data_IF_954653211842
#
_entry.id   IF_954653211842
#
_cell.length_a   1.000
_cell.length_b   1.000
_cell.length_c   1.000
_cell.angle_alpha   90.00
_cell.angle_beta   90.00
_cell.angle_gamma   90.00
#
_symmetry.space_group_name_H-M   'P 1'
#
loop_
_entity.id
_entity.type
_entity.pdbx_description
1 polymer ?
#
# COMPACT_ATOMS: atom_id res chain seq x y z
N UNK A 1 9.52 26.82 12.34
CA UNK A 1 9.25 25.29 12.80
C UNK A 1 8.22 25.03 14.04
N UNK A 2 8.43 25.72 14.92
CA UNK A 2 8.36 25.88 16.43
C UNK A 2 6.82 26.30 16.39
N UNK A 3 6.72 27.25 15.61
CA UNK A 3 5.44 28.48 15.55
C UNK A 3 4.72 27.90 14.83
N UNK A 4 4.70 26.83 14.13
CA UNK A 4 3.57 26.01 13.06
C UNK A 4 2.79 25.08 14.44
N UNK A 5 3.32 24.21 15.32
CA UNK A 5 3.46 23.18 15.94
C UNK A 5 2.72 23.92 17.29
N UNK A 6 2.61 25.10 17.12
CA UNK A 6 1.76 25.93 18.16
C UNK A 6 0.64 25.92 17.86
N UNK A 7 0.04 26.61 16.80
CA UNK A 7 -1.29 26.46 16.11
C UNK A 7 -1.79 25.37 15.94
N UNK A 8 -1.49 24.35 15.44
CA UNK A 8 -1.74 23.11 15.68
C UNK A 8 -2.84 22.43 16.42
N UNK A 9 -1.50 22.32 17.56
CA UNK A 9 -2.07 21.68 18.83
C UNK A 9 -2.70 22.69 19.56
N UNK A 10 -3.07 24.10 19.74
CA UNK A 10 -4.37 25.29 19.90
C UNK A 10 -5.48 24.93 19.36
N UNK A 11 -5.28 24.04 18.37
CA UNK A 11 -6.81 24.25 16.93
C UNK A 11 -7.29 23.08 17.66
N UNK A 12 -7.05 21.92 18.12
CA UNK A 12 -7.20 20.35 18.31
C UNK A 12 -7.80 20.13 19.89
N UNK A 13 -6.95 20.99 20.68
CA UNK A 13 -7.60 21.78 22.26
C UNK A 13 -9.10 22.04 21.89
N UNK A 14 -9.22 22.90 21.74
CA UNK A 14 -10.26 23.79 21.25
C UNK A 14 -11.29 23.01 20.43
N UNK A 15 -11.15 22.26 20.01
CA UNK A 15 -11.86 20.95 18.92
C UNK A 15 -12.99 20.15 19.87
N UNK A 16 -11.81 19.72 20.81
CA UNK A 16 -12.38 18.20 21.71
C UNK A 16 -13.18 18.97 22.81
N UNK A 17 -13.18 20.49 23.13
CA UNK A 17 -13.93 21.12 24.51
C UNK A 17 -15.06 21.48 23.37
N UNK A 18 -15.33 21.70 22.56
CA UNK A 18 -16.53 22.23 21.99
C UNK A 18 -17.31 21.16 21.93
N UNK A 19 -16.92 19.75 21.14
CA UNK A 19 -17.76 18.17 21.03
C UNK A 19 -18.56 17.78 22.24
N UNK A 20 -18.47 18.28 23.33
CA UNK A 20 -18.99 17.21 25.04
C UNK A 20 -20.01 18.34 24.81
N UNK A 21 -20.26 19.42 24.56
CA UNK A 21 -21.29 20.17 24.84
C UNK A 21 -22.80 19.61 24.73
N UNK A 22 -23.76 18.92 25.40
CA UNK A 22 -25.25 18.61 24.24
C UNK A 22 -25.94 19.90 23.81
N UNK A 23 -25.33 21.25 24.44
CA UNK A 23 -26.33 22.10 24.24
C UNK A 23 -25.98 22.94 22.84
N UNK A 24 -24.76 23.12 22.56
CA UNK A 24 -24.05 23.43 21.43
C UNK A 24 -24.71 23.03 19.89
N UNK A 25 -24.48 21.75 20.18
CA UNK A 25 -24.76 21.00 18.69
C UNK A 25 -26.37 21.46 18.30
N UNK A 26 -26.80 21.97 19.13
CA UNK A 26 -28.26 22.85 18.66
C UNK A 26 -28.30 24.22 18.29
N UNK A 27 -27.29 25.13 18.15
CA UNK A 27 -27.52 26.45 17.98
C UNK A 27 -25.99 26.98 16.60
N UNK A 28 -25.27 25.76 16.27
CA UNK A 28 -24.75 25.59 14.84
C UNK A 28 -25.50 26.17 13.69
N UNK A 29 -26.78 24.51 13.80
CA UNK A 29 -28.03 24.41 13.18
C UNK A 29 -29.10 25.74 12.52
N UNK A 30 -28.81 26.81 13.56
CA UNK A 30 -29.60 27.90 13.08
C UNK A 30 -29.41 29.30 12.85
N UNK A 31 -28.20 29.47 12.74
CA UNK A 31 -27.71 31.17 12.34
C UNK A 31 -26.93 31.02 10.80
N UNK A 32 -27.93 31.06 9.46
CA UNK A 32 -27.65 32.14 8.39
C UNK A 32 -29.36 31.92 8.54
N UNK A 33 -30.15 32.97 8.57
CA UNK A 33 -31.40 33.14 7.32
C UNK A 33 -31.70 34.96 7.38
N UNK A 34 -31.65 35.12 6.18
CA UNK A 34 -31.53 36.26 5.66
C UNK A 34 -30.45 36.99 4.85
N UNK A 35 -30.16 37.81 3.47
CA UNK A 35 -31.31 37.65 2.85
C UNK A 35 -31.03 37.50 1.07
N UNK A 36 -31.12 36.81 0.10
CA UNK A 36 -31.81 37.15 -1.32
C UNK A 36 -32.48 36.01 -1.84
N UNK A 37 -33.73 36.04 -1.87
CA UNK A 37 -34.71 34.85 -2.92
C UNK A 37 -34.14 35.25 -4.27
N UNK A 38 -33.85 34.88 -5.01
CA UNK A 38 -33.46 34.22 -6.22
C UNK A 38 -33.72 32.86 -6.51
N UNK A 39 -35.58 32.63 -7.09
CA UNK A 39 -36.41 31.90 -7.48
C UNK A 39 -35.45 30.78 -8.33
N UNK A 40 -34.42 29.93 -7.94
CA UNK A 40 -33.95 29.21 -8.74
C UNK A 40 -34.89 27.59 -8.11
N UNK A 41 -35.71 27.56 -9.20
CA UNK A 41 -35.85 25.75 -9.14
C UNK A 41 -34.70 24.97 -9.43
N UNK A 42 -34.37 24.46 -8.33
CA UNK A 42 -33.14 23.85 -7.97
C UNK A 42 -33.94 22.16 -8.09
N UNK A 43 -34.42 21.55 -9.22
CA UNK A 43 -34.40 20.27 -9.55
C UNK A 43 -33.44 19.60 -8.13
N UNK A 44 -34.29 19.12 -7.95
CA UNK A 44 -33.39 18.23 -6.57
C UNK A 44 -32.10 17.29 -7.96
N UNK A 45 -31.18 17.53 -8.09
CA UNK A 45 -29.96 16.97 -8.03
C UNK A 45 -29.75 15.61 -6.87
N UNK A 46 -30.51 14.86 -7.09
CA UNK A 46 -30.98 13.57 -6.66
C UNK A 46 -29.16 12.77 -6.79
N UNK A 47 -28.36 13.01 -5.91
CA UNK A 47 -26.87 12.35 -5.60
C UNK A 47 -27.41 11.07 -5.31
N UNK A 48 -26.78 9.73 -5.47
CA UNK A 48 -26.92 8.33 -5.57
C UNK A 48 -25.70 7.47 -6.43
N UNK A 49 -25.55 6.59 -5.82
CA UNK A 49 -24.49 5.67 -5.66
C UNK A 49 -25.15 5.05 -7.31
N UNK A 50 -24.75 4.55 -8.05
CA UNK A 50 -24.79 3.95 -9.36
C UNK A 50 -23.73 3.24 -9.49
N UNK A 51 -23.49 1.51 -10.71
CA UNK A 51 -23.19 0.34 -10.50
C UNK A 51 -23.11 0.05 -11.97
N UNK A 52 -22.24 -0.01 -12.62
CA UNK A 52 -21.87 -1.41 -13.82
C UNK A 52 -21.07 -2.50 -13.81
N UNK A 53 -20.36 -3.05 -14.61
CA UNK A 53 -19.89 -3.86 -14.73
C UNK A 53 -18.43 -3.78 -14.60
N UNK A 54 -17.93 -2.49 -14.59
CA UNK A 54 -16.85 -1.49 -14.47
C UNK A 54 -16.10 -1.17 -13.08
N UNK A 55 -17.47 -0.76 -12.27
CA UNK A 55 -17.56 -0.51 -10.84
C UNK A 55 -18.50 0.43 -10.29
N UNK A 56 -18.69 0.92 -8.90
CA UNK A 56 -19.49 1.81 -8.48
C UNK A 56 -19.22 3.18 -8.64
N UNK A 57 -19.89 3.87 -8.85
CA UNK A 57 -20.14 5.92 -8.77
C UNK A 57 -21.24 6.02 -8.46
N UNK A 58 -20.62 7.87 -7.88
CA UNK A 58 -21.74 8.48 -7.47
C UNK A 58 -22.30 9.47 -8.03
N UNK A 59 -23.03 9.58 -8.38
CA UNK A 59 -23.77 11.09 -9.10
C UNK A 59 -24.09 12.07 -8.23
N UNK A 60 -23.69 13.24 -8.58
CA UNK A 60 -23.75 14.66 -8.04
C UNK A 60 -24.48 15.72 -9.33
N UNK A 61 -25.97 15.41 -9.08
CA UNK A 61 -26.90 16.15 -10.41
C UNK A 61 -26.25 15.93 -11.50
N UNK A 62 -25.92 16.61 -12.57
CA UNK A 62 -25.86 16.52 -13.79
C UNK A 62 -24.37 15.88 -14.28
N UNK A 63 -23.36 15.51 -13.07
CA UNK A 63 -21.90 14.61 -13.42
C UNK A 63 -22.02 13.54 -12.14
N UNK A 64 -21.17 13.07 -12.47
CA UNK A 64 -20.50 12.33 -11.24
C UNK A 64 -19.39 12.77 -10.19
N UNK A 65 -19.59 11.89 -9.10
CA UNK A 65 -18.31 12.32 -7.86
C UNK A 65 -17.12 12.18 -8.67
N UNK A 66 -15.87 12.85 -8.01
CA UNK A 66 -14.57 13.37 -8.58
C UNK A 66 -13.77 13.42 -6.83
N UNK A 67 -12.87 12.66 -6.81
CA UNK A 67 -11.85 12.37 -5.31
C UNK A 67 -12.56 12.43 -4.09
N UNK A 68 -11.84 12.70 -2.88
CA UNK A 68 -13.04 12.37 -1.23
C UNK A 68 -14.04 13.04 -1.77
N UNK A 69 -14.65 12.57 -1.11
CA UNK A 69 -16.17 12.60 -1.01
C UNK A 69 -16.69 11.98 0.90
N UNK A 70 -17.76 12.47 1.42
CA UNK A 70 -18.33 12.04 2.64
C UNK A 70 -19.61 11.87 2.31
N UNK A 71 -20.06 10.85 2.64
CA UNK A 71 -21.46 9.96 1.79
C UNK A 71 -22.03 9.37 2.95
N UNK A 72 -23.35 10.06 3.43
CA UNK A 72 -23.78 9.51 4.89
C UNK A 72 -23.08 8.69 6.06
N UNK A 73 -22.16 10.20 6.25
CA UNK A 73 -20.67 9.82 7.56
C UNK A 73 -19.41 9.10 7.08
N UNK A 74 -19.24 8.65 5.79
CA UNK A 74 -18.17 7.53 5.49
C UNK A 74 -17.47 8.45 4.66
N UNK A 75 -16.32 8.14 3.43
CA UNK A 75 -15.71 9.11 3.43
C UNK A 75 -15.28 7.75 2.42
N UNK A 76 -15.08 8.20 0.84
CA UNK A 76 -14.86 7.63 -0.31
C UNK A 76 -13.99 8.21 -1.12
N UNK A 77 -13.02 7.31 -1.96
CA UNK A 77 -12.27 8.10 -3.15
C UNK A 77 -12.81 8.05 -4.61
N UNK A 78 -13.18 8.82 -5.69
CA UNK A 78 -13.62 8.49 -6.74
C UNK A 78 -12.91 9.14 -7.88
N UNK A 79 -11.48 8.36 -8.66
CA UNK A 79 -11.12 8.11 -9.51
C UNK A 79 -11.83 9.44 -10.78
N UNK A 80 -11.20 10.51 -11.62
CA UNK A 80 -11.40 11.13 -11.95
C UNK A 80 -12.08 10.78 -13.50
N UNK A 81 -12.00 9.63 -13.79
CA UNK A 81 -13.27 9.12 -14.60
C UNK A 81 -14.63 8.58 -13.43
N UNK A 82 -14.78 8.32 -12.70
CA UNK A 82 -16.36 8.48 -11.95
C UNK A 82 -16.00 7.53 -11.01
N UNK A 83 -15.34 6.80 -11.47
CA UNK A 83 -15.14 5.47 -10.32
C UNK A 83 -14.92 5.41 -8.98
N UNK A 84 -15.62 4.87 -7.83
CA UNK A 84 -15.26 4.89 -6.82
C UNK A 84 -13.64 3.89 -6.19
N UNK A 85 -13.19 4.10 -5.64
CA UNK A 85 -11.73 3.57 -5.16
C UNK A 85 -12.03 2.36 -3.93
N UNK A 86 -11.67 0.95 -4.16
CA UNK A 86 -11.83 -0.14 -3.29
C UNK A 86 -10.81 -0.46 -3.08
N UNK A 87 -10.31 -1.41 -1.73
CA UNK A 87 -9.39 -2.57 -1.48
C UNK A 87 -7.89 -1.79 -2.34
N UNK A 88 -7.99 -0.11 -1.64
CA UNK A 88 -6.87 0.22 -1.91
C UNK A 88 -6.82 1.60 -1.51
N UNK A 89 -5.21 2.55 -1.10
CA UNK A 89 -5.14 3.32 -0.25
C UNK A 89 -4.96 4.51 -1.50
N UNK A 90 -5.33 5.69 -0.84
CA UNK A 90 -5.31 7.35 -1.62
C UNK A 90 -4.79 8.01 -0.80
N UNK A 91 -3.79 8.78 -1.00
CA UNK A 91 -3.33 9.54 -0.08
C UNK A 91 -3.00 9.33 1.36
N UNK A 92 -2.41 8.17 1.23
CA UNK A 92 -1.75 7.16 2.44
C UNK A 92 -3.43 7.07 3.30
N UNK A 93 -4.19 6.94 2.96
CA UNK A 93 -5.79 6.78 3.49
C UNK A 93 -6.37 5.14 2.92
N UNK A 94 -6.40 4.28 3.57
CA UNK A 94 -6.80 2.73 3.51
C UNK A 94 -8.48 2.88 2.95
N UNK A 95 -8.66 2.66 1.91
CA UNK A 95 -9.97 1.98 1.86
C UNK A 95 -10.38 0.98 1.91
N UNK A 96 -11.84 0.58 2.34
CA UNK A 96 -12.13 -0.93 3.01
C UNK A 96 -12.69 -1.36 1.04
N UNK A 97 -13.35 -2.87 1.33
CA UNK A 97 -13.55 -3.66 -0.03
C UNK A 97 -15.04 -2.71 -0.35
N UNK A 98 -15.85 -1.84 0.66
CA UNK A 98 -16.99 -1.30 0.19
C UNK A 98 -16.50 0.18 0.00
N UNK A 99 -15.38 0.59 -0.27
CA UNK A 99 -14.66 2.09 -0.74
C UNK A 99 -14.65 2.94 0.28
N UNK A 100 -14.89 3.00 1.52
CA UNK A 100 -15.12 3.48 2.86
C UNK A 100 -13.84 3.91 3.18
N UNK A 101 -13.22 4.76 3.51
CA UNK A 101 -12.05 5.34 4.18
C UNK A 101 -12.11 4.31 5.70
N UNK A 102 -10.81 3.68 6.12
CA UNK A 102 -11.07 2.78 7.01
C UNK A 102 -10.14 3.89 7.97
N UNK A 103 -11.32 4.60 8.43
CA UNK A 103 -10.89 5.77 9.79
C UNK A 103 -10.22 4.50 11.15
N UNK A 104 -8.99 4.81 11.57
CA UNK A 104 -9.07 4.25 12.77
C UNK A 104 -9.60 4.29 14.10
N UNK A 105 -10.63 5.15 13.94
CA UNK A 105 -11.75 4.92 15.50
C UNK A 105 -13.37 4.35 14.66
N UNK A 106 -12.95 3.91 13.33
CA UNK A 106 -14.42 2.82 12.95
C UNK A 106 -14.09 1.29 12.81
N UNK A 107 -12.51 1.18 12.68
CA UNK A 107 -11.94 -0.06 13.09
C UNK A 107 -11.46 -0.36 14.31
N UNK A 108 -11.30 0.23 14.87
CA UNK A 108 -11.09 0.24 16.62
C UNK A 108 -12.10 -0.42 17.16
N UNK A 109 -13.31 0.27 17.10
CA UNK A 109 -14.70 0.36 17.50
C UNK A 109 -15.03 -1.55 17.22
N UNK A 110 -14.94 -1.88 16.18
CA UNK A 110 -15.17 -3.25 15.33
C UNK A 110 -14.42 -4.56 15.27
N UNK A 111 -12.89 -4.08 15.67
CA UNK A 111 -11.63 -4.92 15.83
C UNK A 111 -11.33 -5.32 16.99
N UNK A 112 -11.55 -4.09 18.27
CA UNK A 112 -11.54 -4.14 19.85
C UNK A 112 -12.38 -5.34 20.38
N UNK A 113 -13.61 -5.57 19.30
CA UNK A 113 -14.79 -6.52 19.59
C UNK A 113 -14.56 -7.54 19.77
N UNK A 114 -13.38 -8.19 18.33
CA UNK A 114 -12.93 -9.35 18.02
C UNK A 114 -12.50 -9.97 19.19
N UNK A 115 -12.75 -11.44 19.38
CA UNK A 115 -12.52 -12.45 20.20
C UNK A 115 -10.93 -12.50 20.32
N UNK A 116 -10.22 -12.44 21.16
CA UNK A 116 -8.85 -12.60 21.30
C UNK A 116 -9.16 -13.96 21.18
N UNK A 117 -8.28 -15.32 20.99
CA UNK A 117 -7.89 -16.18 21.01
C UNK A 117 -6.52 -17.00 20.43
N UNK A 118 -5.91 -18.19 21.51
CA UNK A 118 -4.54 -18.38 20.95
C UNK A 118 -4.08 -19.33 20.04
N UNK A 119 -3.80 -19.69 19.45
CA UNK A 119 -3.61 -20.64 18.53
C UNK A 119 -1.71 -20.25 18.61
N UNK A 120 -1.85 -22.23 18.50
CA UNK A 120 -0.20 -22.47 18.82
C UNK A 120 0.98 -21.60 17.34
N UNK A 121 1.68 -21.27 17.56
CA UNK A 121 2.14 -20.37 16.53
C UNK A 121 3.30 -21.31 15.59
N UNK A 122 3.27 -22.99 15.37
CA UNK A 122 3.40 -23.60 14.73
C UNK A 122 2.18 -24.63 14.28
N UNK A 123 0.91 -24.55 14.61
CA UNK A 123 -0.40 -25.03 13.62
C UNK A 123 -0.22 -24.77 12.45
N UNK A 124 0.16 -25.74 11.91
CA UNK A 124 0.09 -25.66 10.53
C UNK A 124 -1.12 -26.12 9.50
N UNK A 125 -2.01 -25.96 10.88
CA UNK A 125 -3.52 -26.13 9.71
C UNK A 125 -3.57 -24.45 9.07
N UNK A 126 -4.14 -24.65 8.02
CA UNK A 126 -4.87 -23.45 6.95
C UNK A 126 -6.06 -22.40 7.24
N UNK A 127 -6.86 -23.03 8.62
CA UNK A 127 -8.21 -22.75 8.66
C UNK A 127 -7.87 -21.69 9.74
N UNK A 128 -9.08 -20.67 9.88
CA UNK A 128 -8.98 -19.34 10.19
C UNK A 128 -10.63 -19.37 11.02
N UNK A 129 -10.43 -19.05 11.76
CA UNK A 129 -11.89 -18.67 12.75
C UNK A 129 -11.95 -17.12 11.77
N UNK A 130 -13.70 -16.70 12.05
CA UNK A 130 -13.86 -15.42 11.63
C UNK A 130 -14.21 -14.46 13.04
N UNK A 131 -14.33 -13.33 13.23
CA UNK A 131 -13.97 -12.27 13.28
C UNK A 131 -13.33 -12.29 15.25
N UNK A 132 -11.70 -12.59 14.53
CA UNK A 132 -10.97 -12.68 15.94
C UNK A 132 -9.82 -12.01 15.51
N UNK A 133 -8.99 -12.03 17.25
CA UNK A 133 -7.60 -11.06 17.14
C UNK A 133 -6.81 -12.36 17.74
N UNK A 134 -5.63 -12.78 16.95
CA UNK A 134 -4.54 -13.63 17.25
C UNK A 134 -3.22 -12.92 17.42
N UNK A 135 -2.50 -13.48 18.77
CA UNK A 135 -1.35 -13.11 18.85
C UNK A 135 -0.35 -13.83 18.06
N UNK A 136 0.71 -13.07 17.25
CA UNK A 136 1.22 -13.77 16.34
C UNK A 136 2.70 -13.28 16.71
N UNK A 137 2.75 -13.30 17.51
CA UNK A 137 4.43 -13.16 18.06
C UNK A 137 5.17 -14.17 18.47
N UNK A 138 6.24 -14.35 17.90
CA UNK A 138 7.06 -15.52 18.89
C UNK A 138 7.68 -14.61 20.34
N UNK A 139 7.39 -15.58 21.49
CA UNK A 139 7.56 -15.54 22.78
C UNK A 139 6.75 -14.51 23.44
N UNK A 140 7.43 -13.29 24.05
CA UNK A 140 6.90 -12.11 24.66
C UNK A 140 6.49 -10.70 23.78
N UNK A 141 6.64 -11.01 22.42
CA UNK A 141 6.20 -9.97 21.76
C UNK A 141 4.93 -10.56 21.21
N UNK A 142 3.89 -9.20 21.17
CA UNK A 142 2.79 -8.16 21.22
C UNK A 142 2.32 -8.18 19.80
N UNK A 143 2.03 -9.32 19.26
CA UNK A 143 2.16 -8.75 17.67
C UNK A 143 0.35 -9.54 17.17
N UNK A 144 -0.26 -8.90 16.78
CA UNK A 144 -1.93 -9.23 16.47
C UNK A 144 -2.45 -9.04 15.11
N UNK A 145 -3.27 -10.54 14.76
CA UNK A 145 -3.71 -10.47 13.58
C UNK A 145 -4.95 -10.21 13.87
N UNK A 146 -5.82 -9.83 12.84
CA UNK A 146 -7.19 -9.76 12.87
C UNK A 146 -7.82 -10.33 11.88
N UNK A 147 -8.65 -11.15 11.82
CA UNK A 147 -9.28 -11.27 10.83
C UNK A 147 -11.03 -11.20 10.62
N UNK A 148 -11.73 -10.89 9.42
CA UNK A 148 -12.37 -10.66 9.33
C UNK A 148 -14.05 -11.70 9.70
N UNK A 149 -15.51 -11.57 9.34
CA UNK A 149 -16.49 -12.60 9.04
C UNK A 149 -16.15 -13.78 8.33
N UNK A 150 -15.61 -13.97 7.26
CA UNK A 150 -15.38 -14.80 6.07
C UNK A 150 -13.51 -15.64 6.89
N UNK A 151 -13.17 -15.14 8.05
CA UNK A 151 -11.73 -15.60 7.97
C UNK A 151 -10.36 -15.13 7.67
N UNK A 152 -10.52 -13.88 6.55
CA UNK A 152 -9.39 -13.90 6.19
C UNK A 152 -8.72 -12.77 6.79
N UNK A 153 -7.57 -12.80 6.73
CA UNK A 153 -6.85 -12.00 7.93
C UNK A 153 -6.24 -10.51 6.94
N UNK A 154 -7.26 -9.74 7.79
CA UNK A 154 -6.89 -8.50 6.88
C UNK A 154 -6.36 -7.46 7.67
N UNK A 155 -5.63 -7.36 8.74
CA UNK A 155 -5.16 -6.61 9.68
C UNK A 155 -4.12 -7.19 9.99
N UNK A 156 -2.54 -6.79 10.42
CA UNK A 156 -1.51 -6.87 11.43
C UNK A 156 -1.38 -5.88 11.68
N UNK A 157 -0.73 -5.69 13.01
CA UNK A 157 -0.36 -4.54 14.08
C UNK A 157 1.07 -5.28 14.91
N UNK A 158 1.96 -4.33 14.66
CA UNK A 158 2.74 -4.57 16.17
C UNK A 158 2.99 -2.97 16.81
N UNK A 159 3.15 -2.68 18.18
CA UNK A 159 3.81 -1.20 18.16
C UNK A 159 4.90 -0.89 18.02
N UNK A 160 5.64 -2.37 18.00
CA UNK A 160 7.39 -2.65 18.02
C UNK A 160 7.63 -3.71 17.23
N UNK A 161 8.08 -3.67 16.36
CA UNK A 161 9.20 -4.78 15.62
C UNK A 161 10.01 -4.51 16.47
N UNK A 162 10.55 -6.19 16.70
CA UNK A 162 11.81 -6.84 17.63
C UNK A 162 12.41 -7.88 17.08
N UNK A 163 13.34 -7.91 16.31
CA UNK A 163 14.00 -8.87 15.39
C UNK A 163 14.09 -10.23 16.01
N UNK A 164 14.38 -11.20 15.81
CA UNK A 164 15.14 -12.61 16.04
C UNK A 164 16.12 -12.14 17.14
N UNK A 165 16.80 -13.15 17.47
CA UNK A 165 17.47 -13.36 18.32
C UNK A 165 18.38 -15.10 18.48
N UNK A 166 18.94 -15.37 17.67
CA UNK A 166 19.07 -16.97 17.39
C UNK A 166 20.07 -17.51 18.69
N UNK A 167 20.66 -16.14 19.32
CA UNK A 167 21.62 -16.68 20.20
C UNK A 167 20.74 -16.88 21.86
N UNK A 168 19.39 -16.09 21.79
CA UNK A 168 18.82 -16.52 22.69
C UNK A 168 17.35 -17.03 23.04
N UNK A 169 16.89 -17.10 21.80
CA UNK A 169 15.61 -17.74 21.12
C UNK A 169 15.40 -19.25 20.66
N UNK A 170 14.58 -20.02 20.79
CA UNK A 170 14.78 -21.58 20.59
C UNK A 170 14.34 -21.13 18.91
N UNK A 171 15.42 -21.26 18.27
CA UNK A 171 15.36 -21.72 16.68
C UNK A 171 15.90 -23.20 16.38
N UNK A 172 15.43 -23.95 15.46
CA UNK A 172 15.50 -24.60 14.84
C UNK A 172 16.91 -24.79 14.38
N UNK A 173 17.35 -25.83 13.11
CA UNK A 173 18.84 -26.01 12.82
C UNK A 173 19.31 -25.19 11.76
N UNK A 174 17.91 -24.56 11.00
CA UNK A 174 17.95 -23.47 9.86
C UNK A 174 17.27 -22.33 10.03
N UNK A 175 17.77 -21.88 11.55
CA UNK A 175 17.63 -20.10 12.19
C UNK A 175 16.03 -20.09 12.36
N UNK A 176 14.36 -21.41 11.86
CA UNK A 176 13.69 -21.09 12.19
C UNK A 176 12.90 -21.29 13.86
N UNK A 177 11.68 -20.76 13.82
CA UNK A 177 11.43 -20.84 15.36
C UNK A 177 10.05 -22.14 14.92
N UNK A 178 9.94 -22.63 14.07
CA UNK A 178 9.25 -23.57 13.36
C UNK A 178 9.42 -24.71 12.29
N UNK A 179 9.48 -25.67 12.11
CA UNK A 179 9.65 -26.33 10.69
C UNK A 179 9.06 -26.23 9.56
N UNK A 180 8.07 -25.57 9.39
CA UNK A 180 7.19 -25.91 8.63
C UNK A 180 6.10 -24.71 8.93
N UNK A 181 4.95 -23.81 7.69
CA UNK A 181 4.24 -23.14 7.84
C UNK A 181 2.71 -23.35 7.34
N UNK A 182 1.75 -22.66 8.15
CA UNK A 182 0.02 -23.08 8.21
C UNK A 182 -0.22 -23.13 6.66
N UNK A 183 -0.93 -24.54 6.31
CA UNK A 183 -1.43 -24.81 4.49
C UNK A 183 -2.81 -23.88 4.03
N UNK A 184 -2.77 -22.60 4.75
CA UNK A 184 -3.50 -21.62 4.07
C UNK A 184 -4.48 -21.95 2.68
N UNK A 185 -5.31 -21.94 2.66
CA UNK A 185 -5.80 -22.35 1.35
C UNK A 185 -4.97 -21.50 0.17
N UNK A 186 -4.66 -21.89 -0.61
CA UNK A 186 -4.26 -21.37 -2.03
C UNK A 186 -2.84 -21.60 -1.91
N UNK A 187 -2.05 -22.13 -0.87
CA UNK A 187 -0.92 -22.10 -1.02
C UNK A 187 -0.02 -23.94 -1.66
N UNK A 188 -1.46 -24.26 -1.79
CA UNK A 188 -1.05 -26.04 -2.70
C UNK A 188 -0.71 -25.09 -4.24
N UNK A 189 -1.15 -24.08 -4.61
CA UNK A 189 -0.25 -23.89 -5.78
C UNK A 189 1.38 -23.66 -5.84
N UNK A 190 1.78 -24.25 -6.75
CA UNK A 190 3.31 -23.95 -7.14
C UNK A 190 3.85 -22.71 -7.12
N UNK A 191 2.90 -21.73 -7.89
CA UNK A 191 3.10 -20.08 -7.68
C UNK A 191 3.15 -19.68 -6.02
N UNK A 192 2.59 -19.96 -5.66
CA UNK A 192 2.23 -19.38 -4.17
C UNK A 192 2.80 -20.05 -3.06
N UNK A 193 3.54 -19.16 -2.27
CA UNK A 193 4.84 -19.34 -1.02
C UNK A 193 3.41 -19.16 0.08
N UNK A 194 3.87 -19.85 1.18
CA UNK A 194 3.40 -19.77 2.78
C UNK A 194 4.23 -18.30 3.30
N UNK A 195 3.85 -17.23 2.58
CA UNK A 195 4.42 -15.94 2.78
C UNK A 195 3.80 -14.89 3.81
N UNK A 196 4.94 -15.33 4.48
CA UNK A 196 4.98 -14.71 6.39
C UNK A 196 4.72 -12.93 6.49
N UNK A 197 3.25 -12.52 6.51
CA UNK A 197 3.23 -11.24 6.51
C UNK A 197 4.28 -10.42 7.64
N UNK A 198 4.20 -10.99 8.54
CA UNK A 198 5.51 -10.61 9.65
C UNK A 198 6.79 -11.82 9.84
N UNK A 199 7.23 -11.69 9.15
CA UNK A 199 8.96 -12.62 8.86
C UNK A 199 9.01 -13.47 10.61
N UNK A 200 9.58 -15.12 9.79
CA UNK A 200 10.32 -15.44 11.32
C UNK A 200 11.95 -14.62 12.08
N UNK A 201 12.31 -13.63 11.28
CA UNK A 201 13.62 -12.94 11.31
C UNK A 201 13.02 -11.40 12.90
N UNK A 202 11.62 -11.41 11.90
CA UNK A 202 11.32 -9.80 12.63
C UNK A 202 10.08 -10.59 13.73
N UNK A 203 10.52 -11.89 14.61
CA UNK A 203 9.80 -12.29 15.38
C UNK A 203 8.13 -12.87 15.33
N UNK A 204 7.76 -12.98 13.78
CA UNK A 204 6.28 -13.37 13.69
C UNK A 204 6.36 -15.29 14.33
N UNK A 205 5.37 -16.01 14.01
CA UNK A 205 5.03 -17.01 14.32
C UNK A 205 4.42 -17.63 13.03
N UNK A 206 4.43 -18.62 12.60
CA UNK A 206 4.08 -19.25 11.15
C UNK A 206 2.46 -19.96 10.94
N UNK A 207 2.05 -19.85 12.33
CA UNK A 207 0.58 -20.08 11.94
C UNK A 207 -0.47 -19.84 10.94
N UNK A 208 -1.94 -20.13 10.66
CA UNK A 208 -2.68 -19.22 9.64
C UNK A 208 -2.90 -18.15 9.95
N UNK A 209 -2.64 -17.29 11.05
CA UNK A 209 -2.94 -15.77 11.02
C UNK A 209 -1.75 -14.82 10.87
N UNK A 210 -0.82 -15.45 10.48
CA UNK A 210 0.62 -14.64 10.09
C UNK A 210 0.79 -14.77 8.76
N UNK A 211 0.49 -16.53 8.20
CA UNK A 211 0.79 -16.99 6.48
C UNK A 211 -0.67 -16.56 5.53
N UNK A 212 -0.05 -16.12 4.54
CA UNK A 212 -0.89 -15.77 3.26
C UNK A 212 -0.66 -16.23 2.27
N UNK A 213 -1.28 -17.16 1.28
CA UNK A 213 -1.06 -17.42 -0.13
C UNK A 213 -0.41 -16.32 -0.95
N UNK A 214 0.86 -15.52 -0.84
CA UNK A 214 1.66 -14.99 -1.87
C UNK A 214 2.68 -15.58 -3.28
N UNK A 215 2.54 -14.55 -4.07
CA UNK A 215 3.43 -15.00 -5.10
C UNK A 215 4.75 -14.78 -4.66
N UNK A 216 5.21 -16.38 -5.22
CA UNK A 216 6.91 -16.33 -4.89
C UNK A 216 8.10 -15.87 -4.78
N UNK A 217 7.52 -15.18 -6.23
CA UNK A 217 8.82 -14.30 -6.58
C UNK A 217 8.65 -11.87 -5.61
N UNK A 218 7.78 -12.29 -5.55
CA UNK A 218 7.34 -10.88 -4.42
C UNK A 218 7.81 -11.33 -2.95
N UNK A 219 7.55 -12.75 -2.32
CA UNK A 219 7.86 -12.99 -1.13
C UNK A 219 9.39 -13.21 -0.97
N UNK A 220 9.72 -14.20 -2.22
CA UNK A 220 11.10 -14.18 -1.96
C UNK A 220 12.68 -12.97 -2.37
N UNK A 221 12.03 -12.44 -3.07
CA UNK A 221 12.99 -11.18 -3.82
C UNK A 221 12.16 -9.75 -4.29
N UNK A 222 11.12 -9.45 -4.39
CA UNK A 222 10.67 -8.47 -4.31
C UNK A 222 9.98 -7.75 -3.02
N UNK A 223 9.19 -6.64 -3.52
CA UNK A 223 8.80 -6.05 -2.38
C UNK A 223 8.58 -6.05 -1.08
N UNK A 224 8.04 -7.07 -1.06
CA UNK A 224 8.25 -7.96 0.95
C UNK A 224 9.37 -8.31 0.97
N UNK A 225 10.14 -9.16 0.36
CA UNK A 225 11.35 -9.10 0.49
C UNK A 225 12.49 -7.80 1.06
N UNK A 226 12.09 -6.54 0.53
CA UNK A 226 12.66 -5.82 0.48
C UNK A 226 12.41 -4.85 1.73
N UNK A 227 11.60 -5.02 2.32
CA UNK A 227 10.63 -4.03 2.96
C UNK A 227 11.04 -4.56 4.84
N UNK A 228 10.93 -6.02 4.54
CA UNK A 228 11.80 -7.20 5.69
C UNK A 228 13.24 -6.31 5.57
N UNK A 229 14.06 -7.01 4.65
CA UNK A 229 15.28 -6.30 4.48
C UNK A 229 15.86 -5.17 5.17
N UNK A 230 14.47 -4.22 5.13
CA UNK A 230 15.14 -2.61 5.48
C UNK A 230 14.69 -2.72 6.97
N UNK A 231 13.63 -2.85 7.05
CA UNK A 231 13.40 -3.17 8.81
C UNK A 231 14.01 -4.05 9.72
N UNK A 232 15.28 -4.79 8.77
CA UNK A 232 16.31 -5.92 9.65
C UNK A 232 17.17 -4.99 10.05
N UNK A 233 17.75 -4.50 8.93
CA UNK A 233 19.03 -3.26 8.83
C UNK A 233 19.22 -2.16 9.61
N UNK A 234 17.31 -1.99 10.06
CA UNK A 234 17.28 -0.60 10.62
C UNK A 234 17.21 -1.17 12.06
N UNK A 235 17.04 -2.48 12.68
CA UNK A 235 17.42 -2.54 14.20
C UNK A 235 15.53 -3.54 14.44
N UNK A 236 14.55 -2.99 13.50
CA UNK A 236 13.27 -3.24 13.90
C UNK A 236 12.99 -1.77 13.70
N UNK A 237 11.32 -2.34 13.80
CA UNK A 237 10.54 -0.28 13.50
C UNK A 237 9.52 -0.64 14.55
N UNK A 238 8.63 0.70 14.83
CA UNK A 238 7.63 1.18 15.16
C UNK A 238 6.42 1.34 14.45
N UNK A 239 5.36 1.16 14.86
CA UNK A 239 3.99 1.12 14.85
C UNK A 239 3.72 0.71 13.82
N UNK A 240 4.24 -0.57 13.30
CA UNK A 240 3.91 -1.62 12.02
C UNK A 240 2.11 -1.80 11.65
N UNK A 241 1.84 -1.64 11.12
CA UNK A 241 0.65 -2.23 10.44
C UNK A 241 0.58 -2.17 9.21
N UNK A 242 0.00 -4.04 8.85
CA UNK A 242 -0.46 -4.60 7.21
C UNK A 242 -1.62 -4.40 7.40
N UNK A 243 -2.28 -3.75 6.07
CA UNK A 243 -3.10 -3.70 5.60
C UNK A 243 -3.44 -5.02 4.52
N UNK A 244 -4.43 -6.51 4.48
CA UNK A 244 -4.27 -7.27 3.50
C UNK A 244 -5.77 -7.00 2.80
N UNK A 245 -5.86 -7.04 1.50
CA UNK A 245 -7.29 -7.44 0.70
C UNK A 245 -7.51 -8.10 0.28
N UNK A 246 -8.68 -8.65 -0.34
CA UNK A 246 -9.32 -9.61 -0.78
C UNK A 246 -9.76 -9.34 -1.87
N UNK A 247 -9.98 -10.29 -3.86
CA UNK A 247 -10.74 -9.80 -4.31
C UNK A 247 -12.22 -10.07 -4.21
N UNK A 248 -12.40 -10.80 -3.08
CA UNK A 248 -14.01 -11.52 -3.18
C UNK A 248 -13.89 -11.70 -1.35
N UNK A 249 -15.19 -12.55 -1.09
CA UNK A 249 -15.12 -12.92 0.44
C UNK A 249 -14.99 -14.46 0.46
N UNK A 250 -14.62 -15.40 -0.91
CA UNK A 250 -14.25 -16.88 -0.91
C UNK A 250 -13.37 -16.71 -0.34
N UNK A 251 -12.09 -16.61 -1.51
CA UNK A 251 -10.88 -17.03 -1.40
C UNK A 251 -10.00 -16.58 -0.07
N UNK A 252 -8.96 -17.18 0.34
CA UNK A 252 -8.00 -17.00 1.10
C UNK A 252 -6.57 -16.45 0.83
N UNK A 253 -6.71 -16.21 -0.82
CA UNK A 253 -5.89 -15.76 -1.68
C UNK A 253 -5.79 -13.68 -1.21
N UNK A 254 -4.96 -13.16 -1.22
CA UNK A 254 -5.02 -11.81 -1.39
C UNK A 254 -4.84 -11.54 -2.34
N UNK A 255 -5.10 -10.23 -2.83
CA UNK A 255 -4.71 -9.78 -4.27
C UNK A 255 -3.52 -8.02 -3.88
N UNK A 256 -3.99 -7.57 -2.88
CA UNK A 256 -2.97 -6.91 -2.64
C UNK A 256 -2.87 -6.51 -0.79
N UNK A 257 -1.22 -5.98 -1.07
CA UNK A 257 -0.57 -5.64 1.00
C UNK A 257 -0.27 -3.68 0.32
N UNK A 258 -0.69 -3.30 1.92
CA UNK A 258 -0.30 -2.09 2.37
C UNK A 258 0.54 -1.95 3.75
N UNK A 259 1.62 -1.93 3.63
CA UNK A 259 2.36 -1.67 4.92
C UNK A 259 2.81 0.05 5.14
N UNK A 260 2.42 0.17 6.87
CA UNK A 260 3.06 1.20 7.40
C UNK A 260 3.66 0.83 8.51
N UNK A 261 5.02 1.94 8.39
CA UNK A 261 5.57 0.92 10.12
C UNK A 261 6.60 2.74 10.14
N UNK A 262 7.45 2.91 10.57
CA UNK A 262 8.00 3.69 11.58
C UNK A 262 9.96 3.58 11.48
N UNK A 263 10.20 4.38 11.26
CA UNK A 263 11.38 3.73 11.26
C UNK A 263 12.85 5.01 11.29
N UNK A 264 13.74 5.17 12.38
CA UNK A 264 14.13 5.86 12.90
C UNK A 264 13.17 7.36 13.13
N UNK A 265 11.99 7.45 13.12
CA UNK A 265 10.96 8.95 13.23
C UNK A 265 10.59 9.01 12.42
N UNK A 266 10.91 8.48 10.89
CA UNK A 266 10.17 8.58 9.33
C UNK A 266 9.31 7.34 9.33
N UNK A 267 7.80 7.76 9.12
CA UNK A 267 6.71 6.71 8.40
C UNK A 267 7.09 6.55 7.15
N UNK A 268 7.01 4.84 6.63
CA UNK A 268 7.45 4.59 5.88
C UNK A 268 5.89 3.99 5.50
N UNK A 269 5.80 4.01 3.86
CA UNK A 269 4.46 3.37 2.82
C UNK A 269 4.73 2.51 2.18
N UNK A 270 4.74 1.25 2.19
CA UNK A 270 4.97 0.35 0.97
C UNK A 270 4.03 -0.35 0.47
N UNK A 271 3.53 -0.49 -0.65
CA UNK A 271 1.92 -1.16 -1.31
C UNK A 271 2.33 -1.90 -2.44
N UNK A 272 2.24 -3.04 -2.18
CA UNK A 272 2.44 -4.00 -3.68
C UNK A 272 0.86 -4.93 -4.20
N UNK A 273 0.79 -5.16 -5.25
CA UNK A 273 -0.02 -6.32 -5.44
C UNK A 273 0.69 -8.12 -5.14
N UNK A 274 -0.32 -9.12 -5.17
CA UNK A 274 0.43 -10.35 -5.19
C UNK A 274 0.44 -10.86 -6.26
N UNK A 275 0.95 -10.54 -7.64
CA UNK A 275 1.76 -11.06 -8.68
C UNK A 275 2.59 -10.93 -8.59
N UNK A 276 3.35 -11.65 -9.80
CA UNK A 276 4.73 -11.29 -9.91
C UNK A 276 5.12 -10.19 -10.47
N UNK A 277 6.14 -9.77 -9.54
CA UNK A 277 6.48 -8.03 -9.65
C UNK A 277 7.13 -8.12 -11.54
N UNK A 278 7.58 -9.11 -12.14
CA UNK A 278 7.65 -9.15 -14.00
C UNK A 278 6.20 -9.14 -14.56
N UNK A 279 5.57 -9.50 -13.53
CA UNK A 279 4.14 -9.58 -14.59
C UNK A 279 3.76 -8.55 -14.29
N UNK A 280 3.09 -7.41 -13.73
CA UNK A 280 3.20 -5.78 -13.16
C UNK A 280 3.89 -5.19 -14.33
N UNK A 281 5.00 -5.72 -15.20
CA UNK A 281 5.65 -4.59 -15.99
C UNK A 281 5.18 -4.87 -16.79
N UNK A 282 4.62 -6.21 -17.55
CA UNK A 282 3.92 -6.33 -18.93
C UNK A 282 2.39 -5.59 -19.18
N UNK A 283 1.46 -5.48 -18.00
CA UNK A 283 0.31 -5.25 -17.75
C UNK A 283 -0.20 -3.65 -17.75
N UNK A 284 1.05 -2.82 -17.64
CA UNK A 284 1.49 -1.62 -17.65
C UNK A 284 1.55 -1.17 -18.89
N UNK A 285 1.39 -1.97 -20.22
CA UNK A 285 1.74 -1.26 -21.12
C UNK A 285 2.81 -1.76 -21.80
N UNK A 286 3.88 -1.97 -21.41
CA UNK A 286 5.17 -2.46 -22.17
C UNK A 286 5.49 -3.70 -22.79
N UNK A 287 5.35 -3.90 -24.07
CA UNK A 287 5.76 -5.01 -24.66
C UNK A 287 4.58 -5.40 -25.46
N UNK A 288 3.93 -4.84 -26.89
CA UNK A 288 3.96 -5.49 -27.56
C UNK A 288 4.99 -6.67 -28.18
N UNK A 289 4.77 -8.15 -27.93
CA UNK A 289 5.31 -8.89 -28.39
C UNK A 289 5.05 -8.91 -30.19
N UNK A 290 5.22 -7.96 -30.99
CA UNK A 290 5.40 -8.76 -32.11
C UNK A 290 6.18 -7.75 -33.16
N UNK A 291 7.46 -8.36 -33.47
CA UNK A 291 8.44 -9.01 -34.40
C UNK A 291 9.65 -9.95 -33.89
N UNK A 292 9.63 -11.03 -34.43
CA UNK A 292 10.80 -11.74 -34.94
C UNK A 292 11.43 -10.78 -36.21
N UNK A 293 12.79 -10.64 -36.38
CA UNK A 293 13.62 -10.16 -37.54
C UNK A 293 14.50 -9.57 -37.00
N UNK A 294 15.66 -10.87 -36.88
CA UNK A 294 17.31 -10.52 -37.76
C UNK A 294 18.00 -9.22 -37.53
N UNK A 295 19.01 -9.90 -37.07
CA UNK A 295 20.04 -9.63 -37.08
C UNK A 295 20.53 -8.92 -38.43
N UNK A 296 21.26 -7.54 -38.34
CA UNK A 296 22.10 -7.01 -39.45
C UNK A 296 22.55 -5.55 -38.78
N UNK A 297 24.01 -5.80 -38.69
CA UNK A 297 24.84 -4.27 -38.59
C UNK A 297 24.42 -3.34 -39.73
N UNK A 298 24.19 -1.84 -39.54
CA UNK A 298 24.99 -0.99 -40.33
C UNK A 298 25.02 0.51 -39.18
N UNK A 299 26.10 1.02 -38.86
CA UNK A 299 26.34 2.37 -38.85
C UNK A 299 26.00 3.51 -39.91
N UNK A 300 25.73 4.92 -39.88
CA UNK A 300 26.08 5.62 -39.89
C UNK A 300 24.72 7.01 -39.87
N UNK A 301 25.46 8.13 -38.73
CA UNK A 301 25.23 9.90 -38.57
C UNK A 301 24.70 10.03 -39.77
N UNK A 302 23.63 11.22 -39.44
CA UNK A 302 24.33 12.65 -38.88
C UNK A 302 22.79 13.68 -38.76
N UNK A 303 23.42 14.84 -37.29
CA UNK A 303 22.66 15.63 -37.54
C UNK A 303 22.11 16.42 -37.94
N UNK A 304 20.68 16.94 -36.67
CA UNK A 304 20.41 18.59 -36.01
C UNK A 304 20.13 19.08 -36.98
N UNK A 305 19.21 19.22 -36.35
CA UNK A 305 18.79 21.12 -36.11
C UNK A 305 17.49 21.13 -34.56
N UNK A 306 17.56 22.30 -34.19
CA UNK A 306 17.23 22.53 -32.90
C UNK A 306 16.00 23.35 -32.99
N UNK A 307 15.05 23.26 -31.85
CA UNK A 307 14.44 24.07 -30.70
C UNK A 307 14.25 23.71 -29.92
N UNK A 308 14.35 24.39 -29.00
CA UNK A 308 13.94 24.40 -27.73
C UNK A 308 13.05 24.80 -27.31
N UNK A 309 12.12 24.12 -26.38
CA UNK A 309 11.38 23.78 -25.82
C UNK A 309 11.02 22.96 -24.60
N UNK A 310 11.72 24.32 -23.36
CA UNK A 310 11.47 23.70 -21.87
C UNK A 310 10.14 23.13 -21.08
N UNK A 311 9.59 22.41 -21.45
CA UNK A 311 8.18 21.91 -20.70
C UNK A 311 8.60 20.67 -21.28
N UNK A 312 9.14 19.43 -21.39
CA UNK A 312 9.66 17.62 -22.03
C UNK A 312 10.17 17.17 -21.40
N UNK A 313 10.92 17.19 -20.28
CA UNK A 313 11.93 16.63 -19.80
C UNK A 313 11.42 15.98 -18.13
N UNK A 314 10.27 16.21 -17.45
CA UNK A 314 9.54 15.76 -16.48
C UNK A 314 9.00 14.64 -17.04
N UNK A 315 8.35 14.01 -17.93
CA UNK A 315 8.08 12.79 -18.48
C UNK A 315 8.98 11.84 -19.67
N UNK A 316 10.17 12.18 -19.29
CA UNK A 316 11.04 11.46 -20.16
C UNK A 316 11.83 10.60 -19.17
N UNK A 317 11.61 9.18 -19.48
CA UNK A 317 12.15 8.04 -18.70
C UNK A 317 13.78 8.05 -19.23
N UNK A 318 14.18 8.39 -17.75
CA UNK A 318 16.04 7.88 -17.51
C UNK A 318 16.08 6.72 -16.80
N UNK A 319 17.55 6.31 -16.94
CA UNK A 319 17.77 4.96 -16.76
C UNK A 319 19.22 5.48 -15.62
N UNK A 320 19.34 4.89 -14.25
CA UNK A 320 20.74 4.58 -13.57
C UNK A 320 20.61 3.55 -12.76
N UNK A 321 21.98 3.39 -12.17
CA UNK A 321 22.42 2.76 -11.42
C UNK A 321 22.28 2.56 -9.84
N UNK A 322 22.02 1.51 -8.75
CA UNK A 322 22.06 2.70 -7.20
C UNK A 322 23.32 3.47 -6.86
N UNK A 323 24.17 2.82 -7.28
CA UNK A 323 25.76 3.62 -7.28
C UNK A 323 26.18 4.83 -7.71
N UNK A 324 25.29 4.46 -9.02
CA UNK A 324 26.48 5.78 -10.35
C UNK A 324 26.10 7.03 -9.57
N UNK A 325 26.51 8.27 -10.09
CA UNK A 325 26.51 9.59 -10.20
C UNK A 325 25.48 9.81 -11.28
N UNK A 326 25.31 9.46 -12.17
CA UNK A 326 24.38 10.58 -13.08
C UNK A 326 23.25 9.39 -13.58
N UNK A 327 22.74 10.17 -14.01
CA UNK A 327 21.28 9.44 -14.95
C UNK A 327 21.42 9.52 -16.03
N UNK A 328 20.52 8.55 -17.02
CA UNK A 328 21.00 8.39 -18.38
C UNK A 328 19.80 8.62 -19.61
N UNK A 329 19.93 9.22 -20.28
CA UNK A 329 18.96 9.38 -21.05
C UNK A 329 18.82 7.72 -21.98
N UNK A 330 19.35 7.12 -22.41
CA UNK A 330 19.84 5.57 -23.23
C UNK A 330 20.38 4.58 -22.16
N UNK A 331 18.89 3.67 -21.76
CA UNK A 331 19.58 2.40 -21.55
C UNK A 331 20.78 2.03 -21.93
N UNK A 332 20.73 1.65 -23.63
CA UNK A 332 22.30 1.04 -23.50
C UNK A 332 23.15 2.17 -23.74
N UNK A 333 23.61 3.02 -23.19
CA UNK A 333 24.82 4.12 -22.88
C UNK A 333 25.71 3.18 -22.40
N UNK A 334 27.05 3.40 -22.83
CA UNK A 334 28.47 2.56 -23.28
C UNK A 334 28.27 2.35 -21.69
N UNK A 335 28.41 3.59 -21.03
CA UNK A 335 28.87 3.50 -19.88
C UNK A 335 27.97 2.96 -18.10
N UNK A 336 26.50 2.15 -18.91
CA UNK A 336 25.65 1.44 -18.43
C UNK A 336 26.07 0.25 -18.71
N UNK A 337 27.00 -0.28 -19.73
CA UNK A 337 27.49 -1.63 -20.29
C UNK A 337 27.67 -2.06 -19.19
N UNK A 338 28.48 -2.35 -17.91
CA UNK A 338 28.89 -3.06 -17.24
C UNK A 338 28.04 -3.36 -16.08
N UNK A 339 26.70 -2.32 -15.89
CA UNK A 339 26.48 -2.54 -14.80
C UNK A 339 25.12 -3.89 -15.14
N UNK A 340 24.92 -4.48 -14.19
CA UNK A 340 24.13 -5.30 -13.56
C UNK A 340 23.00 -5.02 -13.59
N UNK A 341 22.84 -3.67 -12.90
CA UNK A 341 21.25 -3.38 -12.23
C UNK A 341 21.20 -1.90 -12.59
N UNK A 342 20.32 -1.60 -13.57
CA UNK A 342 19.80 -0.97 -14.63
C UNK A 342 18.31 -0.31 -13.80
N UNK A 343 17.96 0.72 -13.54
CA UNK A 343 16.72 1.41 -13.19
C UNK A 343 16.38 2.19 -14.13
N UNK A 344 14.75 2.46 -14.40
CA UNK A 344 14.29 3.47 -14.90
C UNK A 344 13.23 4.13 -14.69
N UNK A 345 12.65 5.04 -14.92
CA UNK A 345 11.71 5.90 -14.22
C UNK A 345 11.98 7.47 -14.56
N UNK A 346 11.51 8.33 -14.08
CA UNK A 346 11.57 9.60 -14.08
C UNK A 346 12.51 10.33 -13.65
N UNK A 347 13.28 11.72 -13.85
CA UNK A 347 14.20 12.15 -13.47
C UNK A 347 14.28 13.01 -11.57
N UNK A 348 12.60 12.72 -11.06
CA UNK A 348 12.57 12.95 -10.40
C UNK A 348 12.56 11.67 -9.55
N UNK A 349 12.04 10.27 -9.90
CA UNK A 349 12.49 9.37 -9.43
C UNK A 349 13.77 8.75 -8.85
N UNK A 350 14.63 9.07 -9.89
CA UNK A 350 15.73 8.82 -9.84
C UNK A 350 16.95 9.25 -8.83
N UNK A 351 16.65 10.40 -8.60
CA UNK A 351 17.06 10.92 -7.30
C UNK A 351 18.23 11.57 -7.75
N UNK A 352 18.67 12.03 -8.95
CA UNK A 352 20.19 12.86 -9.39
C UNK A 352 20.07 13.56 -10.00
N UNK A 353 21.41 14.25 -9.89
CA UNK A 353 21.18 15.79 -9.87
C UNK A 353 21.40 15.93 -11.92
N UNK A 354 22.51 15.02 -12.10
CA UNK A 354 23.26 14.89 -13.56
C UNK A 354 23.25 13.97 -14.49
N UNK A 355 23.11 14.92 -15.36
CA UNK A 355 22.70 13.44 -16.46
C UNK A 355 24.50 13.08 -17.26
N UNK A 356 23.97 12.24 -17.54
CA UNK A 356 25.72 11.24 -18.81
C UNK A 356 26.26 12.22 -19.40
N UNK A 357 27.28 12.83 -19.24
CA UNK A 357 28.04 13.45 -20.58
C UNK A 357 28.50 12.61 -21.74
N UNK A 358 27.73 11.39 -21.84
CA UNK A 358 27.87 10.25 -23.08
C UNK A 358 26.16 10.59 -23.69
N UNK A 359 25.32 10.51 -22.80
CA UNK A 359 23.65 10.74 -22.75
C UNK A 359 23.13 12.50 -23.29
N UNK A 360 24.31 13.25 -22.87
CA UNK A 360 23.77 15.03 -22.95
C UNK A 360 24.18 15.17 -23.76
N UNK A 361 25.25 14.76 -25.27
CA UNK A 361 25.47 15.19 -26.17
C UNK A 361 24.77 14.89 -27.29
#
# INVERSE_FOLDING_TARGET
MKEMLSYHFGLMKGMDIIMKNKTIKKVIASCLLGLAIISTNSIKANAEWRQDTSGWWYTEGTSYATGWREIDGKWYYFYSNGYMAFNTTIDGYALSSSGEWITTNNTIDSLESNQLIEVYGGDLSGKRKANVKVDIGFGNREYYAYTNQYGQLVKVTAKKIVLQDDSTEAVNSKGRYYDDEAKVPGVESASLDEGHVIADSLGGVSNAYNITPQNSTLNRSGDQAYMEDTIRKAGGCADFTAIITYPNTTTQIPDHYSYTYTLNGNVIHDEFDNINPDEYNVNAGVYNTNTKVNNSNTNVNNNTNVTTDSNKDSERTVYWTPNGKSYHYDKNCSTLSRSKVIYSGTIEECGKTDACDKCSK
#
